data_IF_207467847555
#
_entry.id   IF_207467847555
#
_cell.length_a   1.000
_cell.length_b   1.000
_cell.length_c   1.000
_cell.angle_alpha   90.00
_cell.angle_beta   90.00
_cell.angle_gamma   90.00
#
_symmetry.space_group_name_H-M   'P 1'
#
loop_
_entity.id
_entity.type
_entity.pdbx_description
1 polymer ?
#
# COMPACT_ATOMS: atom_id res chain seq x y z
N UNK A 1 -48.31 -33.13 32.05
CA UNK A 1 -48.29 -32.49 31.22
C UNK A 1 -47.18 -31.45 31.26
N UNK A 2 -46.05 -31.92 30.81
CA UNK A 2 -44.63 -30.41 31.04
C UNK A 2 -44.10 -30.72 29.81
N UNK A 3 -44.65 -29.52 28.75
CA UNK A 3 -43.91 -29.29 27.64
C UNK A 3 -42.78 -28.66 27.46
N UNK A 4 -41.85 -29.56 26.92
CA UNK A 4 -40.39 -29.24 26.38
C UNK A 4 -39.90 -28.02 26.00
N UNK A 5 -39.20 -27.15 26.16
CA UNK A 5 -38.46 -26.09 25.79
C UNK A 5 -37.08 -26.01 25.68
N UNK A 6 -36.71 -27.01 24.24
CA UNK A 6 -35.12 -27.29 24.09
C UNK A 6 -35.25 -25.49 23.16
N UNK A 7 -33.95 -24.90 24.19
CA UNK A 7 -33.52 -23.70 23.60
C UNK A 7 -32.06 -24.53 22.88
N UNK A 8 -32.27 -24.32 21.78
CA UNK A 8 -30.84 -24.22 20.88
C UNK A 8 -30.43 -23.20 20.74
N UNK A 9 -29.43 -23.07 21.36
CA UNK A 9 -28.67 -22.30 21.54
C UNK A 9 -27.39 -22.21 20.95
N UNK A 10 -27.57 -21.87 19.06
CA UNK A 10 -26.57 -21.65 18.45
C UNK A 10 -25.62 -20.75 18.95
N UNK A 11 -24.78 -21.32 19.35
CA UNK A 11 -22.98 -21.20 19.16
C UNK A 11 -22.80 -20.41 18.11
N UNK A 12 -22.53 -19.23 17.38
CA UNK A 12 -22.50 -18.80 16.84
C UNK A 12 -20.59 -18.03 16.58
N UNK A 13 -19.94 -18.85 16.51
CA UNK A 13 -18.40 -18.90 17.06
C UNK A 13 -17.84 -17.26 16.34
N UNK A 14 -18.27 -16.24 16.89
CA UNK A 14 -17.42 -14.84 16.20
C UNK A 14 -16.14 -15.51 16.35
N UNK A 15 -15.51 -15.47 15.16
CA UNK A 15 -13.86 -15.55 14.66
C UNK A 15 -13.71 -13.92 14.88
N UNK A 16 -12.38 -13.69 16.04
CA UNK A 16 -12.10 -12.75 15.52
C UNK A 16 -11.20 -12.20 14.74
N UNK A 17 -11.87 -11.40 13.61
CA UNK A 17 -11.40 -10.90 12.54
C UNK A 17 -9.67 -10.36 12.67
N UNK A 18 -8.82 -11.15 12.94
CA UNK A 18 -7.48 -10.52 12.28
C UNK A 18 -7.48 -9.98 11.86
N UNK A 19 -7.39 -8.61 11.80
CA UNK A 19 -7.07 -7.36 11.56
C UNK A 19 -5.54 -7.26 11.09
N UNK A 20 -5.41 -7.87 10.08
CA UNK A 20 -3.71 -8.45 9.79
C UNK A 20 -2.62 -6.91 8.95
N UNK A 21 -2.38 -6.25 10.11
CA UNK A 21 -1.42 -5.21 9.74
C UNK A 21 -1.00 -5.53 8.76
N UNK A 22 -0.84 -4.42 7.41
CA UNK A 22 0.31 -4.45 6.06
C UNK A 22 1.58 -5.01 6.52
N UNK A 23 2.49 -5.92 6.11
CA UNK A 23 4.01 -5.97 6.87
C UNK A 23 4.26 -5.69 4.90
N UNK A 24 5.61 -5.30 5.12
CA UNK A 24 6.39 -4.32 4.36
C UNK A 24 7.08 -5.73 3.45
N UNK A 25 7.47 -6.67 4.07
CA UNK A 25 8.32 -8.15 3.44
C UNK A 25 7.09 -8.53 2.78
N UNK A 26 6.43 -8.78 3.31
CA UNK A 26 5.43 -9.75 2.41
C UNK A 26 4.47 -9.20 1.45
N UNK A 27 3.63 -8.13 1.70
CA UNK A 27 2.80 -7.62 1.06
C UNK A 27 2.94 -6.61 0.02
N UNK A 28 3.87 -5.77 0.58
CA UNK A 28 4.73 -3.97 -0.21
C UNK A 28 5.57 -4.02 -0.96
N UNK A 29 7.13 -4.90 -0.61
CA UNK A 29 8.26 -5.28 -1.28
C UNK A 29 7.80 -6.03 -2.55
N UNK A 30 6.79 -6.82 -3.11
CA UNK A 30 7.09 -7.74 -4.35
C UNK A 30 5.99 -6.83 -5.19
N UNK A 31 4.92 -6.12 -4.34
CA UNK A 31 4.56 -4.81 -5.53
C UNK A 31 5.62 -4.23 -6.03
N UNK A 32 6.44 -3.31 -5.16
CA UNK A 32 7.30 -2.69 -5.82
C UNK A 32 8.48 -3.18 -6.54
N UNK A 33 8.56 -4.69 -6.24
CA UNK A 33 9.70 -5.37 -7.27
C UNK A 33 9.08 -5.05 -8.81
N UNK A 34 7.55 -5.61 -8.95
CA UNK A 34 7.12 -6.27 -10.11
C UNK A 34 6.39 -4.91 -10.64
N UNK A 35 6.42 -3.78 -10.05
CA UNK A 35 5.68 -2.92 -11.07
C UNK A 35 5.83 -1.23 -10.48
N UNK A 36 7.14 -1.04 -10.18
CA UNK A 36 8.09 -0.08 -9.52
C UNK A 36 9.02 0.00 -10.08
N UNK A 37 10.05 -1.05 -9.50
CA UNK A 37 11.26 -0.34 -9.91
C UNK A 37 12.05 -0.78 -11.24
N UNK A 38 11.63 -1.41 -12.06
CA UNK A 38 12.23 -1.16 -13.44
C UNK A 38 12.42 0.05 -13.77
N UNK A 39 11.03 0.92 -13.50
CA UNK A 39 11.19 2.68 -13.96
C UNK A 39 11.98 3.49 -12.66
N UNK A 40 11.47 2.93 -11.40
CA UNK A 40 12.13 3.75 -10.79
C UNK A 40 13.34 3.10 -9.31
N UNK A 41 14.26 2.27 -9.91
CA UNK A 41 15.08 1.27 -9.48
C UNK A 41 16.92 1.78 -9.92
N UNK A 42 17.82 1.14 -9.85
CA UNK A 42 19.12 1.26 -10.30
C UNK A 42 19.13 0.96 -11.65
N UNK A 43 18.44 0.59 -12.97
CA UNK A 43 19.07 0.54 -14.05
C UNK A 43 18.15 1.74 -14.65
N UNK A 44 17.20 2.36 -14.12
CA UNK A 44 16.27 3.78 -14.36
C UNK A 44 15.63 4.17 -13.51
N UNK A 45 15.54 5.83 -12.96
CA UNK A 45 15.11 6.37 -12.50
C UNK A 45 14.16 7.76 -12.91
N UNK A 46 13.06 6.79 -13.50
CA UNK A 46 12.32 8.01 -14.28
C UNK A 46 12.13 9.28 -13.44
N UNK A 47 12.06 10.41 -13.18
CA UNK A 47 12.19 11.66 -12.90
C UNK A 47 13.14 11.57 -11.23
N UNK A 48 13.78 11.10 -11.16
CA UNK A 48 14.62 11.14 -10.43
C UNK A 48 14.56 10.13 -9.19
N UNK A 49 13.34 9.23 -9.89
CA UNK A 49 13.45 8.26 -8.48
C UNK A 49 13.44 7.42 -7.85
N UNK A 50 13.71 6.56 -6.92
CA UNK A 50 14.83 5.67 -6.37
C UNK A 50 13.74 5.03 -5.39
N UNK A 51 13.24 3.56 -5.60
CA UNK A 51 12.01 2.87 -4.57
C UNK A 51 12.20 1.86 -4.16
N UNK A 52 13.67 1.10 -4.94
CA UNK A 52 14.50 0.14 -4.58
C UNK A 52 15.28 0.51 -3.14
N UNK A 53 15.42 1.92 -2.28
CA UNK A 53 16.02 2.41 -1.60
C UNK A 53 15.69 2.97 -0.83
N UNK A 54 15.52 2.71 0.44
CA UNK A 54 14.71 3.26 1.57
C UNK A 54 15.37 4.66 1.79
N UNK A 55 16.59 5.12 1.97
CA UNK A 55 16.91 6.32 2.05
C UNK A 55 17.06 7.35 1.23
N UNK A 56 16.73 6.94 -0.19
CA UNK A 56 16.18 7.92 -1.35
C UNK A 56 14.87 8.00 -1.72
N UNK A 57 13.77 6.59 -1.30
CA UNK A 57 12.14 6.64 -1.51
C UNK A 57 11.85 7.39 -0.08
N UNK A 58 12.36 7.12 0.92
CA UNK A 58 11.22 8.09 2.40
C UNK A 58 12.70 9.00 3.01
N UNK A 59 12.34 10.28 3.37
CA UNK A 59 12.82 10.64 3.53
C UNK A 59 13.49 10.73 5.35
N UNK A 60 14.48 10.93 5.62
CA UNK A 60 15.20 11.04 6.90
C UNK A 60 15.10 12.10 7.66
N UNK A 61 14.26 13.26 7.16
CA UNK A 61 13.75 14.25 7.85
C UNK A 61 12.30 14.71 7.23
N UNK A 62 11.64 15.07 8.20
CA UNK A 62 10.00 15.64 8.14
C UNK A 62 9.95 16.60 7.17
N UNK A 63 9.43 16.87 5.98
CA UNK A 63 9.76 18.69 5.42
C UNK A 63 11.14 18.65 4.37
N UNK A 64 11.20 17.17 4.39
CA UNK A 64 13.04 17.14 3.02
C UNK A 64 12.08 17.24 1.87
N UNK A 65 12.73 18.31 0.55
CA UNK A 65 11.62 18.35 -0.61
C UNK A 65 11.71 17.67 -1.82
N UNK A 66 12.52 16.00 -1.46
CA UNK A 66 12.39 15.20 -2.38
C UNK A 66 11.94 13.52 -1.76
N UNK A 67 11.17 13.72 -0.71
CA UNK A 67 10.58 12.81 -0.33
C UNK A 67 9.46 12.01 -1.22
N UNK A 68 9.36 10.39 -1.69
CA UNK A 68 8.69 9.96 -2.95
C UNK A 68 7.44 9.22 -2.11
N UNK A 69 8.02 9.37 -0.80
CA UNK A 69 6.98 8.60 -0.08
C UNK A 69 6.86 9.35 1.45
N UNK A 70 5.84 9.71 1.95
CA UNK A 70 5.86 10.25 3.59
C UNK A 70 4.90 9.69 4.48
N UNK A 71 5.36 8.87 5.05
CA UNK A 71 4.89 7.96 6.39
C UNK A 71 3.97 8.77 7.10
N UNK A 72 3.41 8.13 6.84
CA UNK A 72 1.18 9.08 7.60
C UNK A 72 0.39 9.28 6.49
N UNK A 73 1.03 9.59 5.80
CA UNK A 73 0.47 11.07 4.62
C UNK A 73 0.46 9.90 3.06
N UNK A 74 -0.12 8.92 2.44
CA UNK A 74 -0.15 8.61 1.35
C UNK A 74 -1.07 9.92 0.47
N UNK A 75 -1.47 10.80 0.48
CA UNK A 75 -2.28 11.91 -0.21
C UNK A 75 -1.11 12.93 0.32
N UNK A 76 -0.49 13.06 0.64
CA UNK A 76 0.90 13.94 0.39
C UNK A 76 2.26 13.11 -0.51
N UNK A 77 1.60 11.48 -0.80
CA UNK A 77 3.21 11.23 -1.06
C UNK A 77 2.90 10.90 -2.67
N UNK A 78 4.03 11.39 -3.49
CA UNK A 78 4.05 11.71 -4.92
C UNK A 78 3.86 10.33 -5.67
N UNK A 79 4.58 9.08 -4.71
CA UNK A 79 4.39 7.51 -5.38
C UNK A 79 2.71 7.22 -5.38
N UNK A 80 2.00 7.77 -4.52
CA UNK A 80 0.78 7.38 -3.94
C UNK A 80 -0.07 8.15 -4.89
N UNK A 81 0.16 9.24 -5.21
CA UNK A 81 -0.59 10.28 -5.96
C UNK A 81 -0.18 9.68 -7.33
N UNK A 82 0.73 9.33 -7.91
CA UNK A 82 1.17 8.72 -9.11
C UNK A 82 -0.01 7.20 -9.44
N UNK A 83 0.10 6.54 -8.67
CA UNK A 83 -0.38 5.44 -8.71
C UNK A 83 -1.98 5.84 -9.07
N UNK A 84 -2.51 6.81 -8.34
CA UNK A 84 -3.95 6.94 -8.32
C UNK A 84 -4.63 7.83 -9.45
N UNK A 85 -3.28 8.24 -10.20
CA UNK A 85 -3.44 9.33 -11.66
C UNK A 85 -3.74 10.93 -11.22
N UNK A 86 -3.58 10.96 -9.78
CA UNK A 86 -4.06 12.40 -9.44
C UNK A 86 -2.74 13.74 -9.49
N UNK A 87 -1.56 12.73 -10.01
CA UNK A 87 -0.78 14.11 -10.01
C UNK A 87 -0.50 14.42 -11.62
N UNK A 88 -0.31 15.72 -12.26
CA UNK A 88 0.29 16.09 -13.49
C UNK A 88 1.49 15.14 -14.11
N UNK A 89 1.01 14.58 -15.69
CA UNK A 89 1.96 14.21 -16.98
C UNK A 89 1.58 12.24 -16.76
N UNK A 90 2.63 12.09 -17.27
CA UNK A 90 2.56 10.75 -17.17
C UNK A 90 2.04 9.78 -16.31
N UNK A 91 0.46 9.02 -16.31
CA UNK A 91 0.11 7.85 -15.63
C UNK A 91 1.22 6.83 -15.22
N UNK A 92 0.72 6.55 -13.91
CA UNK A 92 2.19 5.41 -13.37
C UNK A 92 1.22 4.27 -12.98
N UNK A 93 1.59 3.21 -13.32
CA UNK A 93 2.92 2.51 -14.03
C UNK A 93 1.93 2.90 -15.76
N UNK A 94 2.88 3.17 -16.77
CA UNK A 94 2.78 3.54 -17.99
C UNK A 94 2.23 2.43 -18.82
N UNK A 95 1.73 1.09 -18.27
CA UNK A 95 1.56 -0.08 -18.77
C UNK A 95 -0.44 -0.03 -18.37
N UNK A 96 -0.79 0.78 -17.76
CA UNK A 96 -1.71 1.21 -16.69
C UNK A 96 -1.88 0.77 -15.50
N UNK A 97 -3.37 1.57 -14.78
CA UNK A 97 -3.61 0.64 -13.39
C UNK A 97 -3.32 0.02 -13.15
N UNK A 98 -3.01 -0.06 -11.85
CA UNK A 98 -2.39 -1.21 -10.80
C UNK A 98 -3.80 -1.68 -10.15
N UNK A 99 -4.01 -3.04 -9.64
CA UNK A 99 -4.77 -3.79 -9.46
C UNK A 99 -5.27 -2.91 -7.70
N UNK A 100 -6.78 -1.98 -7.79
CA UNK A 100 -7.50 -1.15 -6.55
C UNK A 100 -7.00 -2.29 -4.87
N UNK A 101 -6.83 -3.21 -5.09
CA UNK A 101 -6.15 -3.81 -3.92
C UNK A 101 -4.49 -3.78 -3.14
N UNK A 102 -3.73 -3.64 -4.85
CA UNK A 102 -2.60 -3.54 -4.67
C UNK A 102 -2.16 -2.04 -4.62
N UNK A 103 -3.15 -1.17 -5.10
CA UNK A 103 -2.88 0.44 -4.53
C UNK A 103 -3.27 0.25 -3.28
N UNK A 104 -4.48 -0.18 -2.26
CA UNK A 104 -4.89 0.14 -1.02
C UNK A 104 -3.61 -0.81 -0.30
N UNK A 105 -3.32 -2.02 -0.44
CA UNK A 105 -2.02 -2.26 0.27
C UNK A 105 -0.68 -0.92 0.46
N UNK A 106 -0.54 -0.72 -0.87
CA UNK A 106 0.05 0.38 -0.77
C UNK A 106 0.01 1.62 0.05
N UNK A 107 -1.41 1.99 -0.15
CA UNK A 107 -1.63 2.85 0.80
C UNK A 107 -1.61 3.25 2.10
N UNK A 108 -2.17 1.71 2.58
CA UNK A 108 -2.41 1.20 4.12
C UNK A 108 -1.32 1.14 4.68
N UNK A 109 -0.11 0.91 3.88
CA UNK A 109 1.27 1.01 4.31
C UNK A 109 2.08 2.13 4.40
N UNK A 110 1.74 3.30 3.74
CA UNK A 110 2.26 4.73 3.55
C UNK A 110 1.59 5.36 4.86
N UNK A 111 0.27 5.15 4.97
CA UNK A 111 -0.56 5.92 5.80
C UNK A 111 -0.17 5.04 7.67
#
# INVERSE_FOLDING_TARGET
>A
MQRQCTIAILWMCLLPQVNAQVNFARDVQPILKEHCIECHGASQQMRGLRLDRRSDAIPNRVGANRASIVPGNSAGSPVYLGLTGKQTGLRMPPAGPLNPELINIVKTWID
#
